data_IF_974349119395
#
_entry.id   IF_974349119395
#
_cell.length_a   1.000
_cell.length_b   1.000
_cell.length_c   1.000
_cell.angle_alpha   90.00
_cell.angle_beta   90.00
_cell.angle_gamma   90.00
#
_symmetry.space_group_name_H-M   'P 1'
#
loop_
_entity.id
_entity.type
_entity.pdbx_description
1 polymer ?
#
# COMPACT_ATOMS: atom_id res chain seq x y z
N UNK A 1 25.80 12.64 -24.11
CA UNK A 1 24.82 11.76 -23.95
C UNK A 1 24.45 12.17 -22.13
N UNK A 2 23.19 12.11 -21.51
CA UNK A 2 23.17 12.64 -20.31
C UNK A 2 23.20 11.41 -19.66
N UNK A 3 24.49 11.55 -18.76
CA UNK A 3 24.66 10.03 -17.64
C UNK A 3 23.85 10.19 -16.30
N UNK A 4 22.98 11.07 -16.50
CA UNK A 4 22.26 11.43 -14.79
C UNK A 4 21.58 10.37 -14.50
N UNK A 5 21.84 8.84 -14.15
CA UNK A 5 21.29 8.07 -13.41
C UNK A 5 20.61 8.12 -12.46
N UNK A 6 19.15 7.79 -12.72
CA UNK A 6 18.43 7.96 -11.19
C UNK A 6 18.95 6.71 -10.03
N UNK A 7 19.36 7.76 -8.42
CA UNK A 7 20.13 7.23 -7.33
C UNK A 7 19.77 6.27 -6.54
N UNK A 8 19.66 5.52 -6.03
CA UNK A 8 19.60 4.27 -5.25
C UNK A 8 20.01 4.91 -3.69
N UNK A 9 19.11 5.05 -2.74
CA UNK A 9 19.06 5.24 -1.33
C UNK A 9 18.50 4.03 -0.47
N UNK A 10 19.51 4.14 0.43
CA UNK A 10 19.42 3.13 1.57
C UNK A 10 18.17 3.19 2.64
N UNK A 11 17.20 2.47 2.44
CA UNK A 11 16.19 2.93 3.30
C UNK A 11 16.89 2.64 4.86
N UNK A 12 16.25 3.76 6.10
CA UNK A 12 16.48 3.77 7.30
C UNK A 12 15.99 2.82 7.80
N UNK A 13 16.77 2.24 9.10
CA UNK A 13 16.16 1.19 9.95
C UNK A 13 16.67 -0.51 9.93
N UNK A 14 16.44 -1.19 10.65
CA UNK A 14 17.09 -2.49 10.32
C UNK A 14 16.87 -3.45 9.37
N UNK A 15 16.02 -2.69 8.94
CA UNK A 15 15.63 -3.89 7.43
C UNK A 15 16.71 -3.22 6.11
N UNK A 16 17.08 -4.22 5.55
CA UNK A 16 17.86 -3.64 4.40
C UNK A 16 17.00 -3.56 3.00
N UNK A 17 16.06 -2.42 3.09
CA UNK A 17 15.46 -2.10 1.84
C UNK A 17 16.34 -1.20 1.31
N UNK A 18 15.79 -0.73 0.08
CA UNK A 18 16.36 0.54 -0.88
C UNK A 18 15.31 1.39 -1.38
N UNK A 19 15.42 2.77 -1.32
CA UNK A 19 14.42 3.35 -2.37
C UNK A 19 15.28 3.88 -3.51
N UNK A 20 14.42 4.17 -4.62
CA UNK A 20 14.63 5.03 -5.71
C UNK A 20 14.55 6.89 -5.68
N UNK A 21 15.59 7.63 -6.05
CA UNK A 21 15.45 8.78 -5.92
C UNK A 21 14.40 8.79 -7.20
N UNK A 22 13.41 9.80 -7.25
CA UNK A 22 12.97 10.22 -8.35
C UNK A 22 13.61 10.59 -9.53
N UNK A 23 12.99 10.44 -10.44
CA UNK A 23 13.80 10.43 -12.36
C UNK A 23 14.39 11.59 -12.30
N UNK A 24 15.18 12.12 -12.28
CA UNK A 24 15.46 13.68 -13.20
C UNK A 24 14.83 14.55 -13.92
N UNK A 25 13.82 15.77 -13.61
CA UNK A 25 13.05 16.46 -14.40
C UNK A 25 11.36 16.04 -14.36
N UNK A 26 11.15 14.50 -13.58
CA UNK A 26 9.93 14.10 -13.04
C UNK A 26 9.14 14.55 -12.02
N UNK A 27 7.85 14.82 -11.62
CA UNK A 27 7.17 14.89 -10.55
C UNK A 27 6.80 13.81 -10.39
N UNK A 28 7.33 13.32 -8.74
CA UNK A 28 7.40 12.56 -7.96
C UNK A 28 5.97 12.90 -6.48
N UNK A 29 4.76 13.52 -7.38
CA UNK A 29 4.03 13.98 -6.27
C UNK A 29 2.78 12.57 -6.81
N UNK A 30 2.26 12.24 -5.77
CA UNK A 30 0.83 10.87 -6.41
C UNK A 30 0.28 12.12 -6.69
N UNK A 31 -0.87 11.24 -7.88
CA UNK A 31 -2.25 12.40 -8.15
C UNK A 31 -2.75 11.70 -7.27
N UNK A 32 -3.81 12.89 -7.80
CA UNK A 32 -5.05 12.87 -6.54
C UNK A 32 -6.05 11.75 -6.61
N UNK A 33 -6.37 11.26 -5.41
CA UNK A 33 -7.54 10.13 -6.14
C UNK A 33 -9.14 10.29 -6.60
N UNK A 34 -9.20 9.54 -7.90
CA UNK A 34 -10.16 9.73 -8.81
C UNK A 34 -11.85 9.35 -7.66
N UNK A 35 -12.58 10.65 -7.31
CA UNK A 35 -13.58 10.12 -6.69
C UNK A 35 -14.16 8.85 -7.36
N UNK A 36 -14.38 7.63 -6.28
CA UNK A 36 -15.17 6.47 -6.91
C UNK A 36 -14.13 5.31 -7.32
N UNK A 37 -12.75 5.59 -7.87
CA UNK A 37 -11.91 4.79 -8.10
C UNK A 37 -11.25 3.77 -7.50
N UNK A 38 -11.00 4.42 -6.17
CA UNK A 38 -10.11 3.44 -5.31
C UNK A 38 -10.55 4.17 -3.63
N UNK A 39 -11.68 3.71 -3.77
CA UNK A 39 -12.51 4.13 -2.10
C UNK A 39 -11.50 2.55 -1.21
N UNK A 40 -10.65 1.99 -1.41
CA UNK A 40 -10.38 1.30 -0.50
C UNK A 40 -9.34 1.57 0.17
N UNK A 41 -9.87 2.36 0.98
CA UNK A 41 -9.06 2.39 2.78
C UNK A 41 -7.81 2.37 3.03
N UNK A 42 -7.20 3.48 3.05
CA UNK A 42 -6.32 4.27 3.96
C UNK A 42 -6.77 3.98 4.90
N UNK A 43 -7.53 3.08 5.73
CA UNK A 43 -8.12 2.79 7.25
C UNK A 43 -8.23 1.16 7.75
N UNK A 44 -7.06 1.31 8.65
CA UNK A 44 -7.27 0.16 9.45
C UNK A 44 -8.22 -0.14 10.34
N UNK A 45 -9.54 0.62 10.29
CA UNK A 45 -10.20 0.28 11.21
C UNK A 45 -12.29 0.85 10.82
N UNK A 46 -11.82 1.83 10.21
CA UNK A 46 -13.57 2.68 10.39
C UNK A 46 -14.50 1.58 9.09
N UNK A 47 -14.45 0.77 8.83
CA UNK A 47 -15.35 0.72 7.42
C UNK A 47 -15.84 -0.95 7.26
N UNK A 48 -15.83 -1.80 8.23
CA UNK A 48 -16.11 -3.31 8.24
C UNK A 48 -17.26 -4.10 8.34
N UNK A 49 -18.23 -2.74 8.72
CA UNK A 49 -19.87 -3.16 8.75
C UNK A 49 -19.89 -2.83 7.35
N UNK A 50 -19.75 -1.85 6.62
CA UNK A 50 -20.66 -1.84 5.08
C UNK A 50 -20.76 -2.73 3.93
N UNK A 51 -20.05 -3.58 3.67
CA UNK A 51 -20.54 -4.97 3.33
C UNK A 51 -20.30 -5.96 3.11
N UNK A 52 -20.10 -6.71 4.56
CA UNK A 52 -19.77 -8.33 5.03
C UNK A 52 -20.63 -8.89 3.77
N UNK A 53 -19.78 -9.72 3.34
CA UNK A 53 -20.56 -10.36 2.12
C UNK A 53 -21.02 -11.47 3.01
N UNK A 54 -22.00 -12.58 2.60
CA UNK A 54 -22.13 -13.72 3.32
C UNK A 54 -21.33 -14.81 3.16
N UNK A 55 -20.14 -14.70 2.99
CA UNK A 55 -18.48 -15.27 3.04
C UNK A 55 -17.43 -15.27 4.09
N UNK A 56 -17.94 -13.51 4.00
CA UNK A 56 -16.92 -12.95 4.87
C UNK A 56 -17.35 -13.70 6.78
N UNK A 57 -18.11 -13.38 6.71
CA UNK A 57 -18.75 -14.34 8.47
C UNK A 57 -18.91 -15.69 8.33
N UNK A 58 -18.41 -16.53 7.09
CA UNK A 58 -18.18 -17.75 7.31
C UNK A 58 -16.49 -17.68 7.52
N UNK A 59 -15.91 -16.61 6.85
CA UNK A 59 -14.39 -16.44 6.90
C UNK A 59 -13.67 -16.32 8.37
N UNK A 60 -14.65 -15.45 9.27
CA UNK A 60 -14.67 -15.29 10.38
C UNK A 60 -14.63 -16.17 11.33
N UNK A 61 -15.66 -17.12 11.11
CA UNK A 61 -15.85 -17.83 11.67
C UNK A 61 -15.16 -19.55 11.85
N UNK A 62 -14.63 -19.66 10.95
CA UNK A 62 -13.48 -20.51 10.90
C UNK A 62 -12.15 -20.15 10.56
N UNK A 63 -11.76 -19.50 11.87
CA UNK A 63 -10.24 -19.97 12.52
C UNK A 63 -9.71 -20.75 12.36
N UNK A 64 -8.36 -21.03 11.82
CA UNK A 64 -7.61 -22.29 11.67
C UNK A 64 -6.62 -22.06 12.98
N UNK A 65 -6.60 -23.11 13.00
CA UNK A 65 -5.62 -23.83 14.40
C UNK A 65 -4.85 -22.99 15.31
N UNK A 66 -4.00 -22.77 14.19
CA UNK A 66 -2.71 -22.22 14.04
C UNK A 66 -2.67 -20.68 14.59
N UNK A 67 -3.65 -20.15 14.25
CA UNK A 67 -3.96 -18.95 14.01
C UNK A 67 -3.96 -17.96 16.34
N UNK A 68 -4.53 -19.10 16.54
CA UNK A 68 -4.34 -18.87 18.34
C UNK A 68 -2.98 -18.16 18.70
#
# INVERSE_FOLDING_TARGET
MNDERQRVERAKGRARRARLTPAPGTDPTPEAPVPGRDAVADDEDAGRAASARPEDERLRREKPPHWG
#
